data_IF_569704245339
#
_entry.id   IF_569704245339
#
_cell.length_a   1.000
_cell.length_b   1.000
_cell.length_c   1.000
_cell.angle_alpha   90.00
_cell.angle_beta   90.00
_cell.angle_gamma   90.00
#
_symmetry.space_group_name_H-M   'P 1'
#
loop_
_entity.id
_entity.type
_entity.pdbx_description
1 polymer ?
#
# COMPACT_ATOMS: atom_id res chain seq x y z
N UNK A 1 -29.11 -29.88 -33.24
CA UNK A 1 -28.09 -29.70 -31.94
C UNK A 1 -26.50 -29.57 -31.60
N UNK A 2 -26.06 -29.55 -32.87
CA UNK A 2 -24.55 -29.14 -33.12
C UNK A 2 -24.36 -27.65 -32.89
N UNK A 3 -25.18 -26.94 -33.02
CA UNK A 3 -24.87 -25.16 -32.71
C UNK A 3 -25.29 -24.98 -32.05
N UNK A 4 -25.89 -25.09 -31.16
CA UNK A 4 -26.46 -24.79 -29.40
C UNK A 4 -25.49 -25.81 -28.44
N UNK A 5 -25.17 -26.92 -28.99
CA UNK A 5 -23.40 -27.46 -28.12
C UNK A 5 -22.47 -26.49 -28.57
N UNK A 6 -22.15 -25.77 -29.77
CA UNK A 6 -21.62 -25.30 -30.12
C UNK A 6 -21.51 -23.49 -28.75
N UNK A 7 -22.79 -23.47 -28.91
CA UNK A 7 -22.93 -21.76 -27.96
C UNK A 7 -22.61 -22.64 -26.73
N UNK A 8 -22.67 -23.20 -26.19
CA UNK A 8 -22.61 -23.35 -24.57
C UNK A 8 -21.07 -23.98 -24.37
N UNK A 9 -20.51 -24.13 -25.50
CA UNK A 9 -18.68 -24.64 -25.14
C UNK A 9 -18.08 -23.03 -25.57
N UNK A 10 -18.49 -22.72 -25.91
CA UNK A 10 -18.12 -20.61 -26.60
C UNK A 10 -18.37 -20.43 -25.40
N UNK A 11 -19.55 -20.14 -24.24
CA UNK A 11 -19.84 -19.47 -22.99
C UNK A 11 -19.03 -20.17 -21.86
N UNK A 12 -18.56 -21.44 -22.06
CA UNK A 12 -17.69 -22.05 -20.91
C UNK A 12 -16.65 -21.48 -21.35
N UNK A 13 -15.84 -21.85 -22.54
CA UNK A 13 -14.61 -21.13 -22.73
C UNK A 13 -14.75 -19.65 -22.37
N UNK A 14 -15.21 -18.57 -22.46
CA UNK A 14 -15.26 -17.40 -22.48
C UNK A 14 -15.24 -17.21 -20.50
N UNK A 15 -16.06 -18.39 -20.13
CA UNK A 15 -15.59 -18.38 -18.19
C UNK A 15 -14.26 -18.86 -17.75
N UNK A 16 -14.13 -19.92 -18.57
CA UNK A 16 -12.57 -20.37 -18.43
C UNK A 16 -11.31 -18.96 -18.61
N UNK A 17 -11.68 -18.64 -19.67
CA UNK A 17 -10.77 -17.48 -20.03
C UNK A 17 -10.62 -16.56 -19.04
N UNK A 18 -11.64 -15.58 -18.62
CA UNK A 18 -11.63 -14.85 -17.74
C UNK A 18 -11.26 -15.59 -16.36
N UNK A 19 -11.23 -17.13 -15.55
CA UNK A 19 -10.39 -17.25 -14.72
C UNK A 19 -9.00 -17.14 -15.36
N UNK A 20 -8.60 -17.77 -16.22
CA UNK A 20 -7.27 -17.63 -16.32
C UNK A 20 -6.36 -15.83 -16.28
N UNK A 21 -7.32 -14.88 -16.45
CA UNK A 21 -7.32 -13.37 -16.61
C UNK A 21 -6.71 -12.90 -14.88
N UNK A 22 -8.13 -13.54 -14.49
CA UNK A 22 -8.18 -12.99 -13.01
C UNK A 22 -7.03 -14.23 -11.85
N UNK A 23 -6.01 -14.89 -12.72
CA UNK A 23 -5.29 -15.02 -12.01
C UNK A 23 -4.29 -14.38 -11.83
N UNK A 24 -3.65 -14.01 -13.23
CA UNK A 24 -2.68 -13.30 -13.30
C UNK A 24 -3.04 -11.77 -12.64
N UNK A 25 -4.60 -11.20 -12.68
CA UNK A 25 -4.91 -10.07 -11.65
C UNK A 25 -4.27 -10.32 -10.11
N UNK A 26 -4.79 -11.39 -9.31
CA UNK A 26 -4.76 -11.68 -8.34
C UNK A 26 -3.29 -12.24 -7.72
N UNK A 27 -2.08 -12.74 -8.62
CA UNK A 27 -0.35 -12.69 -8.47
C UNK A 27 0.00 -11.04 -8.12
N UNK A 28 -0.49 -9.85 -9.19
CA UNK A 28 -0.50 -8.45 -9.10
C UNK A 28 -0.69 -8.17 -7.77
N UNK A 29 -1.97 -8.56 -7.21
CA UNK A 29 -2.49 -8.31 -6.15
C UNK A 29 -1.54 -8.32 -4.80
N UNK A 30 -1.16 -9.97 -4.47
CA UNK A 30 -0.40 -10.41 -4.04
C UNK A 30 0.55 -9.41 -4.04
N UNK A 31 1.36 -9.37 -4.83
CA UNK A 31 2.81 -8.69 -4.60
C UNK A 31 2.69 -6.87 -4.03
N UNK A 32 1.54 -6.51 -4.94
CA UNK A 32 0.68 -4.97 -4.27
C UNK A 32 1.15 -5.10 -2.37
N UNK A 33 0.15 -5.78 -2.15
CA UNK A 33 -0.22 -6.68 -0.89
C UNK A 33 0.59 -6.24 -0.42
N UNK A 34 2.00 -6.83 -0.45
CA UNK A 34 3.29 -7.40 0.33
C UNK A 34 4.10 -6.47 0.40
N UNK A 35 3.83 -5.34 -0.84
CA UNK A 35 4.76 -3.93 -0.57
C UNK A 35 4.34 -3.46 0.05
N UNK A 36 2.65 -3.00 -0.13
CA UNK A 36 1.85 -2.12 0.93
C UNK A 36 2.19 -2.23 2.47
N UNK A 37 2.31 -3.92 2.70
CA UNK A 37 2.54 -4.10 4.47
C UNK A 37 3.71 -3.61 4.92
N UNK A 38 4.53 -3.98 3.89
CA UNK A 38 6.34 -3.47 4.11
C UNK A 38 6.63 -1.89 4.24
N UNK A 39 5.80 -0.88 3.06
CA UNK A 39 5.63 0.16 3.48
C UNK A 39 5.21 0.94 4.78
N UNK A 40 3.82 0.00 4.92
CA UNK A 40 3.21 0.46 6.28
C UNK A 40 4.24 0.17 7.60
N UNK A 41 4.45 -0.46 7.31
CA UNK A 41 6.03 -1.35 8.76
C UNK A 41 6.89 -0.20 8.67
N UNK A 42 7.16 0.19 7.80
CA UNK A 42 8.67 1.19 7.41
C UNK A 42 8.12 2.70 7.96
N UNK A 43 7.27 3.25 7.49
CA UNK A 43 6.36 3.95 7.87
C UNK A 43 6.11 4.49 9.83
N UNK A 44 5.75 3.37 10.11
CA UNK A 44 5.65 3.25 11.62
C UNK A 44 7.00 3.21 11.86
N UNK A 45 8.30 2.63 11.94
CA UNK A 45 9.53 2.43 12.20
C UNK A 45 10.34 4.08 11.67
N UNK A 46 9.86 4.81 10.84
CA UNK A 46 9.66 6.10 10.42
C UNK A 46 9.87 6.94 11.18
N UNK A 47 8.18 7.15 11.61
CA UNK A 47 7.37 7.90 12.73
C UNK A 47 8.45 7.79 13.99
N UNK A 48 8.69 6.55 14.60
CA UNK A 48 9.31 6.24 15.71
C UNK A 48 10.64 7.22 15.92
N UNK A 49 11.66 7.05 14.77
CA UNK A 49 12.72 7.32 14.64
C UNK A 49 13.13 9.29 14.83
N UNK A 50 11.47 9.06 14.04
CA UNK A 50 11.51 10.94 14.05
C UNK A 50 11.28 11.55 15.29
N UNK A 51 10.18 10.81 15.93
CA UNK A 51 9.51 11.23 17.14
C UNK A 51 10.79 11.17 18.34
N UNK A 52 11.98 10.37 18.16
CA UNK A 52 12.87 10.35 18.83
C UNK A 52 14.07 11.11 18.86
N UNK A 53 14.29 11.46 17.78
CA UNK A 53 15.60 12.45 16.92
C UNK A 53 14.31 14.39 17.43
N UNK A 54 13.18 14.08 17.53
CA UNK A 54 12.89 15.36 17.79
C UNK A 54 12.89 15.42 19.28
N UNK A 55 12.64 14.05 20.10
CA UNK A 55 12.54 14.35 21.85
C UNK A 55 14.14 14.64 22.33
N UNK A 56 15.39 14.49 21.28
CA UNK A 56 16.41 14.20 21.69
C UNK A 56 17.17 15.92 21.09
N UNK A 57 16.60 16.23 19.76
CA UNK A 57 16.68 17.70 19.51
C UNK A 57 16.14 18.84 20.51
N UNK A 58 14.91 18.54 21.24
CA UNK A 58 14.05 19.48 21.92
C UNK A 58 15.08 19.67 23.48
N UNK A 59 15.79 18.50 23.58
CA UNK A 59 16.72 18.20 24.86
C UNK A 59 17.54 18.84 24.90
N UNK A 60 18.68 19.35 23.64
CA UNK A 60 19.49 19.45 23.32
C UNK A 60 19.42 21.05 23.17
N UNK A 61 18.32 21.77 22.79
CA UNK A 61 18.09 23.27 22.09
C UNK A 61 17.97 23.61 23.78
N UNK A 62 17.25 23.07 24.81
CA UNK A 62 16.89 23.05 26.05
C UNK A 62 17.94 23.18 26.70
N UNK A 63 18.83 22.30 26.69
CA UNK A 63 20.45 22.90 27.33
C UNK A 63 21.38 23.88 27.03
N UNK A 64 21.08 23.62 25.76
CA UNK A 64 21.79 25.14 25.14
C UNK A 64 21.28 26.42 25.31
N UNK A 65 20.29 26.02 25.32
CA UNK A 65 19.25 27.98 26.46
C UNK A 65 19.86 28.11 27.56
N UNK A 66 19.85 27.18 28.66
CA UNK A 66 20.44 26.93 29.68
C UNK A 66 21.65 27.36 30.00
N UNK A 67 22.53 27.40 29.28
CA UNK A 67 23.97 26.91 28.88
C UNK A 67 24.53 28.50 28.86
N UNK A 68 23.73 28.66 27.61
CA UNK A 68 23.64 30.72 27.04
C UNK A 68 23.39 31.61 28.30
N UNK A 69 22.50 31.65 28.82
CA UNK A 69 21.94 32.11 29.82
C UNK A 69 23.05 31.99 30.57
N UNK A 70 23.63 30.91 31.43
CA UNK A 70 24.59 30.69 32.47
C UNK A 70 26.00 31.74 31.72
N UNK A 71 26.79 31.48 30.54
CA UNK A 71 27.49 32.09 30.01
C UNK A 71 27.55 33.65 29.85
N UNK A 72 26.20 34.20 29.73
CA UNK A 72 25.66 35.89 29.38
C UNK A 72 25.64 36.52 30.82
N UNK A 73 25.43 35.49 32.29
CA UNK A 73 25.69 36.47 32.89
C UNK A 73 27.36 36.17 33.76
N UNK A 74 28.02 35.11 33.27
CA UNK A 74 29.18 34.84 33.47
C UNK A 74 29.72 34.34 32.58
N UNK A 75 30.68 35.45 31.81
CA UNK A 75 31.66 34.39 30.34
C UNK A 75 32.94 33.98 30.92
N UNK A 76 32.65 32.60 29.82
CA UNK A 76 34.07 32.19 30.54
C UNK A 76 34.27 30.87 29.36
N UNK A 77 35.93 30.69 28.87
CA UNK A 77 36.31 30.24 27.86
C UNK A 77 35.73 29.04 27.83
N UNK A 78 35.70 27.96 28.94
CA UNK A 78 35.47 26.75 28.90
C UNK A 78 34.09 26.35 28.33
N UNK A 79 33.11 27.21 29.00
CA UNK A 79 31.32 27.42 28.92
C UNK A 79 31.14 27.75 27.35
N UNK A 80 32.33 28.89 26.80
CA UNK A 80 31.94 29.02 25.57
C UNK A 80 32.50 27.88 24.12
N UNK A 81 33.22 26.92 24.70
CA UNK A 81 33.43 25.30 23.80
C UNK A 81 32.49 24.87 24.25
N UNK A 82 31.97 24.78 25.42
CA UNK A 82 30.95 23.69 25.51
C UNK A 82 29.31 23.89 25.07
N UNK A 83 29.43 25.08 25.04
CA UNK A 83 28.03 25.51 24.19
C UNK A 83 28.27 25.90 22.72
N UNK A 84 29.50 25.66 22.07
CA UNK A 84 29.78 25.63 20.35
C UNK A 84 29.45 23.83 20.55
N UNK A 85 30.18 22.97 21.15
CA UNK A 85 29.12 21.46 21.22
C UNK A 85 28.30 21.05 21.18
N UNK A 86 27.49 21.68 22.13
CA UNK A 86 25.83 21.62 22.86
C UNK A 86 24.78 22.15 20.96
N UNK A 87 25.66 23.01 20.28
CA UNK A 87 25.18 23.39 19.13
C UNK A 87 25.61 22.81 17.75
N UNK A 88 26.56 22.26 17.74
CA UNK A 88 27.11 21.36 16.32
C UNK A 88 25.90 20.00 16.66
N UNK A 89 26.06 19.45 18.50
CA UNK A 89 25.51 18.27 18.52
C UNK A 89 23.49 18.53 18.10
N UNK A 90 23.17 20.00 18.16
CA UNK A 90 22.04 20.21 17.75
C UNK A 90 21.50 20.36 16.33
N UNK A 91 22.70 20.64 15.82
CA UNK A 91 22.75 21.03 14.62
C UNK A 91 22.31 19.43 13.75
N UNK A 92 23.24 18.69 14.19
CA UNK A 92 23.40 17.17 14.04
C UNK A 92 21.84 16.56 13.98
N UNK A 93 21.41 16.75 15.15
CA UNK A 93 20.17 15.94 15.67
C UNK A 93 18.73 16.91 14.65
N UNK A 94 19.10 17.82 14.34
CA UNK A 94 17.77 18.47 13.36
C UNK A 94 18.53 18.28 11.86
N UNK A 95 19.50 17.83 11.58
CA UNK A 95 20.01 17.36 10.11
C UNK A 95 19.74 15.90 9.86
N UNK A 96 19.54 15.23 11.13
CA UNK A 96 19.32 13.57 11.03
C UNK A 96 17.81 13.64 10.84
N UNK A 97 17.26 14.56 11.56
CA UNK A 97 15.80 14.68 11.77
C UNK A 97 15.22 15.23 10.29
N UNK A 98 15.56 15.59 9.33
CA UNK A 98 15.20 16.14 7.93
C UNK A 98 14.97 15.18 7.03
N UNK A 99 16.33 14.23 7.43
CA UNK A 99 17.21 12.92 6.70
C UNK A 99 16.09 11.63 6.83
N UNK A 100 15.26 11.92 8.24
CA UNK A 100 13.81 11.42 8.31
C UNK A 100 12.40 11.69 7.41
N UNK A 101 11.99 12.68 7.52
CA UNK A 101 11.76 13.22 6.99
C UNK A 101 11.51 13.02 5.38
N UNK A 102 12.48 13.51 5.04
CA UNK A 102 13.05 12.68 3.51
C UNK A 102 12.69 11.43 3.12
N UNK A 103 13.15 10.70 3.83
CA UNK A 103 12.75 8.62 4.02
C UNK A 103 11.14 8.67 4.03
N UNK A 104 10.78 9.54 5.02
CA UNK A 104 8.74 9.56 5.26
C UNK A 104 8.16 9.93 4.32
N UNK A 105 8.72 10.57 3.42
CA UNK A 105 7.88 11.16 2.66
C UNK A 105 8.11 10.34 1.20
N UNK A 106 9.30 9.79 0.79
CA UNK A 106 9.17 8.88 0.14
C UNK A 106 8.74 7.44 0.45
N UNK A 107 8.83 6.92 1.82
CA UNK A 107 7.89 6.30 2.02
C UNK A 107 6.49 6.30 1.68
N UNK A 108 5.66 7.67 2.11
CA UNK A 108 4.15 8.21 2.12
C UNK A 108 3.82 7.96 0.54
N UNK A 109 4.73 8.16 -0.46
CA UNK A 109 4.23 8.31 -1.76
C UNK A 109 4.41 7.29 -2.01
N UNK A 110 5.29 5.90 -1.73
CA UNK A 110 4.85 4.50 -1.96
C UNK A 110 4.06 3.85 -1.57
N UNK A 111 3.25 4.81 -0.40
CA UNK A 111 2.37 3.69 0.27
C UNK A 111 0.85 4.34 -0.58
N UNK A 112 1.00 5.50 -1.11
CA UNK A 112 -0.26 6.07 -2.00
C UNK A 112 -0.45 5.77 -3.20
N UNK A 113 0.80 5.12 -3.52
CA UNK A 113 0.82 4.45 -4.74
C UNK A 113 0.36 3.06 -4.92
N UNK A 114 0.73 2.34 -4.04
CA UNK A 114 0.50 0.82 -3.74
C UNK A 114 -1.22 1.01 -3.09
N UNK A 115 -1.45 2.02 -2.48
CA UNK A 115 -2.63 1.97 -2.09
C UNK A 115 -3.70 2.09 -3.46
N UNK A 116 -3.39 3.00 -4.40
CA UNK A 116 -3.94 3.09 -5.62
C UNK A 116 -4.20 2.56 -6.28
N UNK A 117 -2.80 1.69 -6.51
CA UNK A 117 -2.66 0.14 -7.55
C UNK A 117 -3.98 -0.97 -6.57
N UNK A 118 -3.72 -1.55 -5.82
CA UNK A 118 -4.81 -2.26 -4.84
C UNK A 118 -6.31 -1.73 -5.25
N UNK A 119 -6.36 -0.28 -5.36
CA UNK A 119 -7.89 -0.54 -5.59
C UNK A 119 -8.36 -0.23 -6.87
N UNK A 120 -7.57 -0.30 -8.02
CA UNK A 120 -7.57 -0.47 -9.33
C UNK A 120 -8.01 -1.91 -9.69
N UNK A 121 -6.77 -2.97 -9.12
CA UNK A 121 -6.97 -4.23 -8.80
C UNK A 121 -8.18 -4.10 -8.54
N UNK A 122 -8.29 -4.22 -7.65
CA UNK A 122 -9.79 -4.70 -6.88
C UNK A 122 -11.11 -4.52 -7.67
N UNK A 123 -11.19 -3.20 -7.84
CA UNK A 123 -12.36 -3.06 -9.14
C UNK A 123 -12.25 -3.78 -10.78
N UNK A 124 -10.56 -4.20 -11.25
CA UNK A 124 -10.88 -5.60 -12.24
C UNK A 124 -10.93 -6.66 -11.60
N UNK A 125 -10.78 -7.44 -10.46
CA UNK A 125 -11.05 -8.33 -9.67
C UNK A 125 -12.20 -8.52 -10.16
N UNK A 126 -13.62 -7.28 -9.45
CA UNK A 126 -15.05 -7.98 -9.33
C UNK A 126 -15.55 -7.66 -10.77
N UNK A 127 -14.85 -6.62 -11.73
CA UNK A 127 -15.58 -6.61 -13.36
C UNK A 127 -15.46 -7.75 -13.17
N UNK A 128 -14.10 -8.88 -13.50
CA UNK A 128 -13.96 -10.37 -14.24
C UNK A 128 -14.54 -11.30 -13.30
N UNK A 129 -15.11 -10.87 -12.27
CA UNK A 129 -15.93 -12.31 -11.68
C UNK A 129 -17.10 -12.04 -11.88
N UNK A 130 -17.57 -10.68 -12.30
CA UNK A 130 -19.06 -10.06 -12.95
C UNK A 130 -19.29 -10.79 -13.95
N UNK A 131 -18.37 -11.05 -14.94
CA UNK A 131 -18.01 -11.23 -16.52
C UNK A 131 -18.34 -12.72 -16.33
N UNK A 132 -17.43 -13.24 -15.75
CA UNK A 132 -17.57 -14.99 -15.22
C UNK A 132 -19.03 -15.45 -15.05
N UNK A 133 -19.26 -14.77 -14.12
CA UNK A 133 -20.75 -14.77 -13.34
C UNK A 133 -21.73 -14.98 -14.36
N UNK A 134 -21.90 -14.14 -14.88
CA UNK A 134 -22.87 -13.95 -16.23
C UNK A 134 -22.44 -15.29 -17.44
N UNK A 135 -21.13 -15.12 -17.68
CA UNK A 135 -21.08 -16.57 -19.08
C UNK A 135 -21.23 -17.68 -18.24
N UNK A 136 -20.80 -18.11 -17.11
CA UNK A 136 -21.76 -19.25 -16.23
C UNK A 136 -23.21 -19.30 -16.53
N UNK A 137 -23.78 -18.39 -15.84
CA UNK A 137 -25.36 -18.57 -16.11
C UNK A 137 -25.93 -18.44 -17.27
N UNK A 138 -25.21 -17.71 -18.44
CA UNK A 138 -25.75 -18.05 -20.15
C UNK A 138 -25.39 -19.54 -19.98
N UNK A 139 -24.40 -20.10 -19.52
CA UNK A 139 -24.11 -21.69 -20.24
C UNK A 139 -25.38 -22.74 -19.02
N UNK A 140 -25.79 -22.09 -18.08
CA UNK A 140 -26.68 -23.12 -17.53
C UNK A 140 -27.83 -22.91 -17.82
N UNK A 141 -28.27 -21.52 -18.41
CA UNK A 141 -29.60 -21.10 -19.05
C UNK A 141 -30.07 -21.89 -20.49
N UNK A 142 -28.57 -22.18 -21.06
CA UNK A 142 -28.61 -23.04 -22.23
C UNK A 142 -28.95 -24.47 -22.21
N UNK A 143 -28.36 -24.71 -21.00
CA UNK A 143 -28.30 -26.26 -20.57
C UNK A 143 -29.84 -26.33 -20.35
N UNK A 144 -30.61 -25.80 -19.17
CA UNK A 144 -32.16 -26.10 -18.80
C UNK A 144 -33.19 -25.80 -20.05
N UNK A 145 -32.52 -25.59 -20.80
CA UNK A 145 -33.28 -25.23 -22.62
C UNK A 145 -33.08 -26.41 -23.09
N UNK A 146 -32.26 -26.93 -23.27
CA UNK A 146 -31.78 -28.23 -23.80
C UNK A 146 -32.89 -29.28 -23.03
N UNK A 147 -32.97 -29.41 -21.64
CA UNK A 147 -33.40 -30.39 -20.82
C UNK A 147 -35.18 -30.20 -21.33
N UNK A 148 -35.86 -29.15 -21.14
CA UNK A 148 -37.09 -28.91 -21.52
C UNK A 148 -37.15 -29.16 -22.47
N UNK A 149 -36.89 -29.12 -23.21
CA UNK A 149 -37.20 -30.01 -25.19
C UNK A 149 -36.85 -31.21 -24.96
N UNK A 150 -36.42 -31.45 -24.15
CA UNK A 150 -36.18 -33.54 -24.31
C UNK A 150 -37.18 -34.05 -23.89
N UNK A 151 -37.92 -33.27 -22.91
CA UNK A 151 -39.37 -34.08 -22.35
C UNK A 151 -40.40 -34.07 -23.66
N UNK A 152 -40.89 -35.59 -24.05
CA UNK A 152 -41.93 -35.22 -24.86
C UNK A 152 -43.05 -35.12 -24.19
N UNK A 153 -43.65 -34.00 -24.91
CA UNK A 153 -45.24 -33.89 -24.66
C UNK A 153 -46.09 -34.93 -24.86
N UNK A 154 -46.16 -35.74 -24.03
CA UNK A 154 -47.33 -36.92 -23.89
C UNK A 154 -48.82 -35.97 -23.81
N UNK A 155 -49.41 -36.19 -24.55
CA UNK A 155 -50.16 -35.60 -24.63
C UNK A 155 -51.58 -37.12 -24.60
#
# INVERSE_FOLDING_TARGET
MGERADEHLKQLAHAQEGIFDISGILEKWEASRKKLEKTSFDSINISDKAMNLSKEGKKLATELLSKYSQLAEKPDTDGIKDLEGLLEETVMAFQRLREVALLSSDTAHSLEQEAAMQREIAENVAASIDLIGRSINQAVACAELCEIKEVPFSI
#
